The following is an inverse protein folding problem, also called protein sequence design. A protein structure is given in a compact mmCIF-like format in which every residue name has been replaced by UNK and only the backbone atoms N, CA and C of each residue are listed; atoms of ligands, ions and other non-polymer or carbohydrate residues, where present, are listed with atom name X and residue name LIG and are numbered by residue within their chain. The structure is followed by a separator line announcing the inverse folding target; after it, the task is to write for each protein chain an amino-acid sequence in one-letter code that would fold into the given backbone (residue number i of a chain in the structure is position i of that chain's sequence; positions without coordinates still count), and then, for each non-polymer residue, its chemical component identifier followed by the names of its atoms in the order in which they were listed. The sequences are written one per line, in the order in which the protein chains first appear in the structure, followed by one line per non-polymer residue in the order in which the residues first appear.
data_IF_013453185618
#
_entry.id   IF_013453185618
#
_cell.length_a   1.000
_cell.length_b   1.000
_cell.length_c   1.000
_cell.angle_alpha   90.00
_cell.angle_beta   90.00
_cell.angle_gamma   90.00
#
_symmetry.space_group_name_H-M   'P 1'
#
loop_
_entity.id
_entity.type
_entity.pdbx_description
1 polymer ?
#
# COMPACT_ATOMS: atom_id res chain seq x y z
N UNK A 1 -13.64 22.13 -6.87
CA UNK A 1 -12.18 23.12 -6.15
C UNK A 1 -11.26 21.98 -6.34
N UNK A 2 -10.23 22.05 -7.33
CA UNK A 2 -8.75 21.44 -7.10
C UNK A 2 -8.59 20.17 -7.53
N UNK A 3 -8.69 19.49 -8.53
CA UNK A 3 -7.87 18.31 -9.16
C UNK A 3 -6.51 18.48 -9.93
N UNK A 4 -5.67 18.91 -8.77
CA UNK A 4 -4.29 18.89 -9.78
C UNK A 4 -3.05 18.91 -9.17
N UNK A 5 -3.27 17.92 -8.04
CA UNK A 5 -2.07 17.29 -7.14
C UNK A 5 -2.91 15.74 -6.84
N UNK A 6 -3.01 15.13 -7.65
CA UNK A 6 -3.11 13.41 -7.43
C UNK A 6 -1.88 13.18 -8.45
N UNK A 7 -1.10 13.51 -9.29
CA UNK A 7 -0.27 13.57 -9.84
C UNK A 7 1.13 12.85 -9.10
N UNK A 8 1.28 13.29 -8.25
CA UNK A 8 2.67 13.28 -7.32
C UNK A 8 2.31 12.13 -5.73
N UNK A 9 1.21 12.05 -5.89
CA UNK A 9 0.17 11.12 -4.39
C UNK A 9 0.24 9.67 -4.86
N UNK A 10 0.81 9.22 -4.60
CA UNK A 10 0.86 7.50 -4.94
C UNK A 10 0.66 6.47 -4.25
N UNK A 11 0.04 5.57 -4.55
CA UNK A 11 -0.20 4.31 -3.22
C UNK A 11 1.04 2.84 -3.82
N UNK A 12 1.57 2.25 -3.10
CA UNK A 12 2.16 1.34 -3.68
C UNK A 12 2.29 -0.14 -2.64
N UNK A 13 2.42 -0.85 -2.72
CA UNK A 13 2.53 -2.08 -2.09
C UNK A 13 4.15 -2.64 -1.76
N UNK A 14 4.24 -3.17 -0.40
CA UNK A 14 5.55 -3.58 -0.15
C UNK A 14 5.32 -4.35 0.44
N UNK A 15 6.28 -5.97 0.66
CA UNK A 15 6.24 -6.92 1.85
C UNK A 15 7.11 -6.82 2.72
N UNK A 16 6.54 -7.23 3.80
CA UNK A 16 7.37 -7.15 4.82
C UNK A 16 7.70 -8.97 5.52
N UNK A 17 8.73 -9.66 5.68
CA UNK A 17 8.60 -10.24 6.87
C UNK A 17 8.75 -9.82 8.20
N UNK A 18 7.38 -10.99 8.95
CA UNK A 18 7.19 -10.64 10.43
C UNK A 18 7.38 -12.01 10.83
N UNK A 19 8.06 -12.11 11.58
CA UNK A 19 8.25 -13.63 12.54
C UNK A 19 8.13 -15.29 11.76
N UNK A 20 8.65 -14.87 10.67
CA UNK A 20 8.77 -15.84 9.46
C UNK A 20 7.80 -16.45 9.06
N UNK A 21 6.45 -15.30 8.67
CA UNK A 21 5.48 -15.22 7.76
C UNK A 21 5.81 -14.01 7.04
N UNK A 22 4.62 -13.14 6.23
CA UNK A 22 4.63 -12.04 5.52
C UNK A 22 3.34 -10.92 5.84
N UNK A 23 3.57 -10.08 5.81
CA UNK A 23 2.67 -9.17 5.81
C UNK A 23 2.54 -8.27 4.74
N UNK A 24 1.67 -7.15 3.92
CA UNK A 24 1.41 -6.23 2.83
C UNK A 24 1.39 -4.88 3.62
N UNK A 25 2.12 -3.75 3.12
CA UNK A 25 2.33 -2.60 3.51
C UNK A 25 1.82 -1.56 2.26
N UNK A 26 0.88 -1.17 2.67
CA UNK A 26 0.39 -0.26 1.57
C UNK A 26 1.07 1.36 1.97
N UNK A 27 1.57 1.85 1.42
CA UNK A 27 1.90 3.16 1.37
C UNK A 27 1.67 4.29 0.90
N UNK A 28 0.94 5.07 1.01
CA UNK A 28 0.46 6.46 0.25
C UNK A 28 1.53 7.64 0.82
N UNK A 29 2.20 7.75 -0.65
CA UNK A 29 3.36 9.12 -0.76
C UNK A 29 3.04 10.04 -1.46
N UNK A 30 3.69 11.32 -0.81
CA UNK A 30 3.05 12.22 -1.55
C UNK A 30 4.85 12.09 -2.25
N UNK A 31 5.19 12.60 -3.21
CA UNK A 31 6.65 12.57 -3.69
C UNK A 31 7.16 14.12 -4.04
N UNK A 32 6.03 14.97 -4.22
CA UNK A 32 6.23 16.32 -4.22
C UNK A 32 6.98 17.21 -2.97
N UNK A 33 6.23 16.83 -1.89
CA UNK A 33 6.21 16.80 -0.51
C UNK A 33 7.75 16.34 -0.18
N UNK A 34 7.70 15.06 -0.39
CA UNK A 34 8.83 13.84 -0.22
C UNK A 34 8.31 13.04 1.51
N UNK A 35 6.74 12.82 1.58
CA UNK A 35 6.57 12.48 2.78
C UNK A 35 5.50 11.20 2.72
N UNK A 36 5.84 10.71 3.92
CA UNK A 36 4.75 9.32 3.73
C UNK A 36 3.45 9.95 4.13
N UNK A 37 1.94 9.84 3.17
CA UNK A 37 0.74 10.55 4.20
C UNK A 37 -0.16 9.57 5.20
N UNK A 38 0.36 8.35 4.42
CA UNK A 38 -0.37 6.82 5.20
C UNK A 38 0.38 5.67 5.17
N UNK A 39 0.24 4.99 5.97
CA UNK A 39 0.74 3.67 5.82
C UNK A 39 -0.69 2.83 6.55
N UNK A 40 -0.86 1.33 5.86
CA UNK A 40 -1.74 0.52 6.14
C UNK A 40 -0.74 -0.70 6.52
N UNK A 41 -0.70 -1.86 7.29
CA UNK A 41 -0.69 -3.11 7.70
C UNK A 41 -1.45 -4.03 7.41
N UNK A 42 -1.38 -5.19 6.86
CA UNK A 42 -2.36 -6.25 7.04
C UNK A 42 -2.23 -6.87 7.92
N UNK A 43 -3.83 -6.62 8.69
CA UNK A 43 -3.79 -7.90 9.54
C UNK A 43 -3.22 -9.35 10.05
N UNK A 44 -3.60 -9.36 8.62
CA UNK A 44 -3.43 -11.12 8.11
C UNK A 44 -1.79 -11.31 7.89
N UNK A 45 -1.78 -12.48 8.09
CA UNK A 45 0.28 -12.97 7.62
C UNK A 45 -0.31 -13.92 6.66
N UNK A 46 0.80 -13.65 5.76
CA UNK A 46 0.75 -14.75 4.73
C UNK A 46 2.25 -15.68 4.19
N UNK A 47 1.82 -17.04 4.06
CA UNK A 47 3.32 -17.97 4.29
C UNK A 47 4.32 -17.13 2.97
N UNK A 48 4.44 -16.50 2.24
CA UNK A 48 5.27 -16.18 1.29
C UNK A 48 5.01 -14.90 0.94
N UNK A 49 5.92 -14.03 0.83
CA UNK A 49 5.96 -12.80 -0.10
C UNK A 49 5.06 -12.71 -1.45
N UNK A 50 4.95 -13.02 -2.09
CA UNK A 50 4.42 -13.06 -3.23
C UNK A 50 3.06 -13.17 -2.83
N UNK A 51 2.28 -14.06 -1.79
CA UNK A 51 0.91 -13.89 -1.49
C UNK A 51 0.26 -12.98 -0.63
N UNK A 52 1.60 -12.34 -0.03
CA UNK A 52 1.26 -11.13 0.92
C UNK A 52 1.24 -9.89 -0.19
N UNK A 53 1.79 -9.62 -1.63
CA UNK A 53 1.93 -8.78 -2.53
C UNK A 53 0.42 -8.89 -3.48
N UNK A 54 0.15 -9.80 -3.21
CA UNK A 54 -1.00 -10.54 -4.40
C UNK A 54 -2.61 -9.58 -3.66
N UNK A 55 -2.24 -10.04 -2.37
CA UNK A 55 -2.99 -9.88 -1.61
C UNK A 55 -3.20 -8.21 -0.93
N UNK A 56 -1.99 -7.25 -0.87
CA UNK A 56 -1.87 -6.12 -1.07
C UNK A 56 -2.06 -5.34 -2.11
N UNK A 57 -2.16 -5.82 -3.18
CA UNK A 57 -2.37 -5.48 -5.02
C UNK A 57 -3.71 -5.24 -5.07
N UNK A 58 -4.72 -6.14 -4.83
CA UNK A 58 -6.19 -6.62 -4.45
C UNK A 58 -6.94 -5.36 -3.65
N UNK A 59 -6.20 -5.68 -2.56
CA UNK A 59 -6.39 -4.38 -1.82
C UNK A 59 -6.46 -2.95 -1.96
N UNK A 60 -5.40 -2.02 -2.73
CA UNK A 60 -5.24 -1.62 -2.68
C UNK A 60 -5.46 -1.01 -4.21
N UNK A 61 -6.32 -2.71 -5.17
CA UNK A 61 -7.16 -1.90 -6.04
C UNK A 61 -8.69 -1.58 -5.29
N UNK A 62 -9.24 -2.37 -4.41
CA UNK A 62 -10.34 -2.17 -4.05
C UNK A 62 -10.30 -0.62 -3.48
N UNK A 63 -9.59 -0.06 -2.54
CA UNK A 63 -9.32 1.06 -2.04
C UNK A 63 -9.53 2.21 -3.31
N UNK A 64 -8.66 1.81 -4.43
CA UNK A 64 -9.09 2.80 -5.45
C UNK A 64 -10.61 2.91 -6.38
N UNK A 65 -11.11 2.01 -5.87
CA UNK A 65 -12.48 1.96 -6.57
C UNK A 65 -13.85 1.69 -5.66
N UNK A 66 -13.73 2.35 -4.33
CA UNK A 66 -14.05 2.70 -3.32
C UNK A 66 -14.55 4.48 -3.37
N UNK A 67 -12.99 4.99 -4.15
CA UNK A 67 -13.20 6.85 -4.28
C UNK A 67 -13.95 7.03 -5.60
#
# INVERSE_FOLDING_TARGET
MKSEDKGDVRAFVQTAEQSGEHVWVITLVDFAAREVKRSLVSDETYATSAAARDAGEAHLKALEQDR
#
